data_IF_482170082405
#
_entry.id   IF_482170082405
#
_cell.length_a   1.000
_cell.length_b   1.000
_cell.length_c   1.000
_cell.angle_alpha   90.00
_cell.angle_beta   90.00
_cell.angle_gamma   90.00
#
_symmetry.space_group_name_H-M   'P 1'
#
loop_
_entity.id
_entity.type
_entity.pdbx_description
1 polymer ?
#
# COMPACT_ATOMS: atom_id res chain seq x y z
N UNK A 1 42.44 9.02 -8.34
CA UNK A 1 42.50 7.74 -7.87
C UNK A 1 43.36 7.76 -6.60
N UNK A 2 42.36 7.93 -5.35
CA UNK A 2 42.44 7.66 -3.92
C UNK A 2 41.22 7.80 -3.35
N UNK A 3 41.06 6.59 -2.16
CA UNK A 3 39.87 6.23 -1.12
C UNK A 3 38.80 5.48 -1.68
N UNK A 4 38.82 4.71 -2.37
CA UNK A 4 37.78 3.83 -2.46
C UNK A 4 37.31 2.66 -1.35
N UNK A 5 38.39 2.75 -0.44
CA UNK A 5 38.23 1.53 0.73
C UNK A 5 37.97 2.09 2.41
N UNK A 6 36.89 2.30 2.59
CA UNK A 6 36.81 3.02 3.89
C UNK A 6 36.32 1.31 4.44
N UNK A 7 37.41 1.20 5.13
CA UNK A 7 37.87 0.06 5.94
C UNK A 7 35.99 -0.04 6.97
N UNK A 8 35.30 -1.42 6.82
CA UNK A 8 34.02 -1.41 7.74
C UNK A 8 33.87 -1.69 9.02
N UNK A 9 33.75 -0.76 9.62
CA UNK A 9 33.85 -0.92 10.69
C UNK A 9 33.51 -2.64 11.93
N UNK A 10 34.43 -2.50 12.70
CA UNK A 10 34.19 -4.04 13.23
C UNK A 10 32.77 -3.77 13.76
N UNK A 11 32.23 -5.59 13.11
CA UNK A 11 30.49 -5.70 14.43
C UNK A 11 30.63 -6.03 15.61
N UNK A 12 30.35 -4.14 16.46
CA UNK A 12 29.85 -4.74 17.56
C UNK A 12 28.73 -5.79 18.18
N UNK A 13 28.82 -6.87 18.68
CA UNK A 13 27.77 -7.71 19.37
C UNK A 13 27.17 -6.82 19.77
N UNK A 14 25.92 -6.46 19.37
CA UNK A 14 24.75 -5.84 20.76
C UNK A 14 23.96 -6.78 21.88
N UNK A 15 24.70 -6.36 22.79
CA UNK A 15 24.08 -7.29 24.06
C UNK A 15 22.41 -7.42 23.72
N UNK A 16 22.12 -9.01 24.06
CA UNK A 16 21.02 -9.10 23.92
C UNK A 16 19.38 -8.22 24.51
N UNK A 17 20.16 -7.61 25.81
CA UNK A 17 19.29 -6.89 26.43
C UNK A 17 19.05 -5.86 25.76
N UNK A 18 20.05 -5.01 25.20
CA UNK A 18 20.08 -3.67 24.70
C UNK A 18 19.57 -4.57 23.43
N UNK A 19 19.35 -4.97 22.61
CA UNK A 19 18.67 -5.41 20.91
C UNK A 19 17.39 -5.45 21.63
N UNK A 20 17.04 -6.01 22.52
CA UNK A 20 15.01 -6.21 23.26
C UNK A 20 14.70 -4.43 23.13
N UNK A 21 14.85 -4.06 24.04
CA UNK A 21 15.16 -2.48 24.36
C UNK A 21 14.90 -1.37 22.87
N UNK A 22 15.98 -1.80 22.22
CA UNK A 22 15.67 -1.13 20.64
C UNK A 22 14.86 -1.60 20.25
N UNK A 23 14.40 -2.98 19.82
CA UNK A 23 13.14 -3.39 18.81
C UNK A 23 11.65 -3.17 20.15
N UNK A 24 11.96 -3.03 21.35
CA UNK A 24 10.53 -2.14 21.94
C UNK A 24 10.02 -1.03 21.43
N UNK A 25 11.21 -0.01 21.55
CA UNK A 25 11.29 1.24 21.43
C UNK A 25 10.62 1.54 20.42
N UNK A 26 11.43 0.76 19.03
CA UNK A 26 11.16 1.12 17.81
C UNK A 26 9.76 0.49 17.41
N UNK A 27 8.86 -0.77 17.87
CA UNK A 27 7.96 -0.76 17.79
C UNK A 27 7.07 0.49 18.30
N UNK A 28 7.31 0.39 19.64
CA UNK A 28 6.24 1.47 20.29
C UNK A 28 6.36 2.72 19.59
N UNK A 29 7.41 3.32 18.94
CA UNK A 29 7.40 4.42 18.20
C UNK A 29 6.08 4.19 16.33
N UNK A 30 6.30 3.37 16.38
CA UNK A 30 5.75 2.92 14.87
C UNK A 30 4.33 2.66 15.28
N UNK A 31 3.78 1.72 16.03
CA UNK A 31 2.64 0.94 16.44
C UNK A 31 1.91 2.03 16.70
N UNK A 32 2.00 2.90 16.88
CA UNK A 32 0.46 4.44 17.10
C UNK A 32 0.37 4.93 15.70
N UNK A 33 1.35 5.16 14.84
CA UNK A 33 1.07 5.61 13.61
C UNK A 33 0.38 4.14 12.91
N UNK A 34 0.35 2.84 12.77
CA UNK A 34 0.22 1.98 11.96
C UNK A 34 -1.45 1.79 12.47
N UNK A 35 -1.65 1.69 13.37
CA UNK A 35 -2.74 1.24 14.73
C UNK A 35 -4.19 2.77 14.25
N UNK A 36 -3.87 3.44 13.90
CA UNK A 36 -4.46 4.98 13.17
C UNK A 36 -4.82 4.96 11.84
N UNK A 37 -3.63 4.33 11.09
CA UNK A 37 -3.82 4.75 9.73
C UNK A 37 -4.84 3.33 9.10
N UNK A 38 -4.62 2.12 9.51
CA UNK A 38 -5.60 1.24 9.33
C UNK A 38 -6.68 1.45 10.29
N UNK A 39 -7.03 2.20 11.15
CA UNK A 39 -8.47 2.99 11.76
C UNK A 39 -9.12 3.82 10.73
N UNK A 40 -8.07 4.73 10.11
CA UNK A 40 -8.36 5.40 8.69
C UNK A 40 -8.70 4.98 7.47
N UNK A 41 -8.32 3.35 7.05
CA UNK A 41 -8.64 2.88 6.01
C UNK A 41 -9.89 2.21 5.96
N UNK A 42 -10.19 1.90 7.41
CA UNK A 42 -11.47 1.45 7.83
C UNK A 42 -12.60 2.29 7.46
N UNK A 43 -12.52 3.49 7.70
CA UNK A 43 -13.49 4.50 7.74
C UNK A 43 -14.10 5.15 6.58
N UNK A 44 -12.72 5.25 5.59
CA UNK A 44 -12.62 5.64 3.95
C UNK A 44 -13.31 4.42 3.59
N UNK A 45 -13.66 3.28 3.83
CA UNK A 45 -14.63 2.10 3.63
C UNK A 45 -16.02 2.03 3.80
N UNK A 46 -15.99 2.78 4.81
CA UNK A 46 -17.74 2.95 5.23
C UNK A 46 -18.47 3.26 3.84
N UNK A 47 -18.03 4.62 3.72
CA UNK A 47 -18.89 5.16 2.49
C UNK A 47 -19.50 3.96 1.59
N UNK A 48 -18.90 2.65 1.12
CA UNK A 48 -19.02 1.55 0.32
C UNK A 48 -20.57 0.73 1.04
N UNK A 49 -20.75 0.96 2.31
CA UNK A 49 -22.02 0.06 2.95
C UNK A 49 -23.19 1.03 2.68
N UNK A 50 -23.60 2.16 2.01
CA UNK A 50 -24.58 3.12 1.63
C UNK A 50 -24.95 2.50 0.22
N UNK A 51 -23.95 1.89 -0.68
CA UNK A 51 -24.59 1.51 -1.95
C UNK A 51 -25.58 0.47 -1.54
N UNK A 52 -27.16 0.54 -2.57
CA UNK A 52 -28.05 0.28 -2.59
C UNK A 52 -28.23 -0.42 -4.00
N UNK A 53 -29.47 -1.43 -3.85
CA UNK A 53 -29.61 -2.32 -5.52
C UNK A 53 -28.14 -3.30 -5.71
N UNK A 54 -28.38 -3.54 -6.76
CA UNK A 54 -27.61 -4.41 -7.23
C UNK A 54 -25.81 -4.56 -7.31
N UNK A 55 -25.56 -2.96 -6.85
CA UNK A 55 -24.03 -2.65 -6.83
C UNK A 55 -24.00 -2.81 -4.94
N UNK A 56 -24.88 -2.84 -4.34
CA UNK A 56 -24.63 -3.18 -2.95
C UNK A 56 -25.20 -4.73 -2.60
N UNK A 57 -25.27 -5.53 -3.32
CA UNK A 57 -25.07 -7.22 -3.05
C UNK A 57 -24.08 -7.33 -3.63
N UNK A 58 -23.04 -6.94 -4.95
CA UNK A 58 -22.20 -7.53 -5.26
C UNK A 58 -20.71 -7.13 -4.04
N UNK A 59 -21.03 -5.73 -4.13
CA UNK A 59 -19.84 -4.98 -3.07
C UNK A 59 -19.89 -5.40 -1.82
N UNK A 60 -21.06 -5.45 -1.07
CA UNK A 60 -21.37 -5.78 0.72
C UNK A 60 -20.42 -6.61 0.89
N UNK A 61 -20.31 -7.35 0.68
CA UNK A 61 -19.63 -9.26 0.92
C UNK A 61 -18.20 -9.08 0.61
N UNK A 62 -17.63 -8.03 -0.29
CA UNK A 62 -16.43 -7.80 -0.21
C UNK A 62 -15.81 -7.02 0.85
N UNK A 63 -16.60 -6.07 0.99
CA UNK A 63 -16.64 -4.70 2.12
C UNK A 63 -16.61 -5.35 3.49
N UNK A 64 -17.66 -5.84 3.55
CA UNK A 64 -17.05 -6.83 5.42
C UNK A 64 -16.00 -7.64 5.10
N UNK A 65 -15.92 -8.48 4.65
CA UNK A 65 -14.27 -9.29 4.22
C UNK A 65 -13.53 -8.70 4.58
N UNK A 66 -13.31 -7.36 3.87
CA UNK A 66 -12.16 -6.78 4.07
C UNK A 66 -12.28 -6.06 5.40
N UNK A 67 -13.23 -5.33 5.69
CA UNK A 67 -12.88 -4.56 7.33
C UNK A 67 -13.02 -5.95 8.26
N UNK A 68 -13.65 -6.96 8.52
CA UNK A 68 -13.22 -7.79 9.54
C UNK A 68 -11.53 -8.12 9.12
N UNK A 69 -10.83 -8.61 8.08
CA UNK A 69 -9.56 -8.26 8.01
C UNK A 69 -8.92 -7.37 8.65
N UNK A 70 -8.88 -6.26 8.31
CA UNK A 70 -8.30 -5.19 8.83
C UNK A 70 -8.53 -4.91 10.70
N UNK A 71 -10.20 -5.06 10.76
CA UNK A 71 -10.05 -5.26 12.43
C UNK A 71 -9.14 -5.81 13.28
N UNK A 72 -8.86 -7.31 12.52
CA UNK A 72 -8.08 -8.48 13.18
C UNK A 72 -6.93 -7.77 13.00
N UNK A 73 -6.23 -7.37 11.82
CA UNK A 73 -4.41 -7.17 11.42
C UNK A 73 -4.46 -5.90 12.42
N UNK A 74 -5.69 -4.58 12.64
CA UNK A 74 -5.22 -4.10 13.78
C UNK A 74 -4.67 -4.18 15.12
N UNK A 75 -5.32 -4.91 15.77
CA UNK A 75 -5.13 -5.98 17.15
C UNK A 75 -3.97 -6.97 17.24
N UNK A 76 -3.57 -7.47 15.78
CA UNK A 76 -2.08 -8.30 15.76
C UNK A 76 -0.92 -7.80 15.54
N UNK A 77 -1.02 -6.18 14.90
CA UNK A 77 0.08 -5.93 14.65
C UNK A 77 0.25 -5.14 15.64
N UNK A 78 -0.17 -4.75 17.08
CA UNK A 78 -0.11 -3.96 18.58
C UNK A 78 0.79 -5.64 19.30
N UNK A 79 -0.28 -6.85 19.13
CA UNK A 79 -0.04 -7.82 19.84
C UNK A 79 1.37 -8.82 19.27
N UNK A 80 0.69 -9.32 18.20
CA UNK A 80 1.64 -10.25 17.75
C UNK A 80 2.75 -9.96 16.82
N UNK A 81 2.77 -8.78 15.99
CA UNK A 81 3.76 -7.99 15.28
C UNK A 81 5.00 -8.27 16.25
N UNK A 82 5.25 -7.61 17.14
CA UNK A 82 6.32 -7.18 18.37
C UNK A 82 6.83 -8.50 19.07
N UNK A 83 6.00 -9.63 18.74
CA UNK A 83 6.45 -11.20 19.40
C UNK A 83 6.91 -11.41 18.53
N UNK A 84 6.25 -11.36 17.16
CA UNK A 84 7.57 -11.75 15.77
C UNK A 84 8.73 -11.18 15.38
N UNK A 85 8.73 -9.57 16.02
CA UNK A 85 9.88 -8.96 15.66
C UNK A 85 11.41 -9.36 16.02
N UNK A 86 10.41 -9.54 17.73
CA UNK A 86 11.60 -10.05 18.63
C UNK A 86 11.95 -11.21 18.33
N UNK A 87 11.56 -12.29 17.56
CA UNK A 87 11.92 -13.54 17.93
C UNK A 87 12.49 -13.79 16.25
N UNK A 88 12.28 -13.19 15.19
CA UNK A 88 13.09 -13.49 13.96
C UNK A 88 13.88 -12.26 13.58
N UNK A 89 13.84 -11.33 14.06
CA UNK A 89 14.85 -10.31 14.43
C UNK A 89 16.16 -10.32 15.29
N UNK A 90 16.81 -11.83 14.59
CA UNK A 90 18.22 -12.33 15.51
C UNK A 90 18.96 -12.47 14.19
N UNK A 91 20.17 -12.06 14.66
CA UNK A 91 21.66 -12.20 13.96
C UNK A 91 22.75 -10.97 13.87
N UNK A 92 23.04 -10.59 12.83
CA UNK A 92 23.88 -9.41 12.57
C UNK A 92 23.20 -7.74 11.79
N UNK A 93 22.89 -6.85 12.33
CA UNK A 93 22.01 -6.05 12.14
C UNK A 93 23.53 -5.46 11.04
N UNK A 94 23.64 -5.37 9.56
CA UNK A 94 24.26 -5.11 8.85
C UNK A 94 23.54 -3.18 8.53
N UNK A 95 24.88 -2.35 8.56
CA UNK A 95 24.05 -1.06 8.04
C UNK A 95 23.39 -1.16 6.93
N UNK A 96 22.37 -0.64 6.29
CA UNK A 96 21.10 -0.25 5.39
C UNK A 96 22.12 -0.40 3.72
N UNK A 97 23.28 0.44 4.13
CA UNK A 97 24.31 0.84 2.83
C UNK A 97 25.25 -0.42 2.47
N UNK A 98 25.62 -1.61 3.26
CA UNK A 98 25.94 -2.58 2.88
C UNK A 98 25.13 -3.56 1.77
N UNK A 99 23.97 -3.33 1.29
CA UNK A 99 23.37 -4.29 0.79
C UNK A 99 23.60 -3.58 -0.86
N UNK A 100 23.81 -3.86 -1.89
CA UNK A 100 24.24 -3.23 -3.13
C UNK A 100 23.03 -2.97 -3.52
N UNK A 101 21.67 -3.44 -3.30
CA UNK A 101 20.63 -3.25 -3.95
C UNK A 101 19.82 -2.09 -3.43
N UNK A 102 20.37 -1.78 -1.73
CA UNK A 102 19.80 -0.72 -1.29
C UNK A 102 20.94 0.80 -1.71
N UNK A 103 21.89 0.64 -1.97
CA UNK A 103 22.72 1.67 -1.88
C UNK A 103 22.75 1.98 -3.70
N UNK A 104 22.07 1.21 -4.29
CA UNK A 104 21.68 1.99 -5.92
C UNK A 104 20.81 2.28 -5.63
N UNK A 105 19.19 2.35 -5.04
CA UNK A 105 18.20 2.77 -5.39
C UNK A 105 18.43 4.06 -4.21
N UNK A 106 19.63 4.14 -3.04
CA UNK A 106 19.41 5.44 -2.34
C UNK A 106 19.88 6.42 -2.94
N UNK A 107 21.13 5.83 -3.83
CA UNK A 107 21.79 6.70 -5.34
C UNK A 107 21.34 7.29 -6.11
N UNK A 108 19.83 6.84 -6.53
CA UNK A 108 18.70 7.18 -7.27
C UNK A 108 17.86 8.20 -6.66
N UNK A 109 17.22 7.80 -5.28
CA UNK A 109 16.43 8.51 -4.85
C UNK A 109 17.18 9.78 -4.00
N UNK A 110 18.19 9.69 -3.74
CA UNK A 110 18.62 11.21 -2.92
C UNK A 110 18.73 12.04 -4.08
N UNK A 111 19.61 12.00 -5.33
CA UNK A 111 19.91 12.99 -5.83
C UNK A 111 17.75 13.93 -6.56
N UNK A 112 17.39 12.97 -6.88
CA UNK A 112 15.60 12.97 -6.91
C UNK A 112 15.04 13.94 -6.17
N UNK A 113 14.77 13.52 -4.49
CA UNK A 113 14.56 14.37 -3.93
C UNK A 113 15.20 15.44 -3.36
N UNK A 114 16.55 15.90 -3.61
CA UNK A 114 17.44 16.96 -3.33
C UNK A 114 16.56 18.00 -4.61
N UNK A 115 16.81 17.40 -5.39
CA UNK A 115 15.72 18.39 -6.87
C UNK A 115 14.82 18.80 -6.49
N UNK A 116 13.83 17.89 -6.43
CA UNK A 116 12.44 18.08 -6.10
C UNK A 116 12.60 19.46 -4.53
N UNK A 117 13.16 19.33 -3.74
CA UNK A 117 13.04 20.01 -2.45
C UNK A 117 13.52 21.69 -3.16
N UNK A 118 14.62 21.78 -3.57
CA UNK A 118 15.53 22.60 -4.12
C UNK A 118 14.68 23.46 -4.92
N UNK A 119 13.48 22.81 -5.82
CA UNK A 119 12.57 23.39 -7.09
C UNK A 119 10.88 23.24 -6.01
N UNK A 120 11.22 23.38 -5.08
CA UNK A 120 9.71 23.43 -4.41
C UNK A 120 8.54 23.57 -5.28
N UNK A 121 8.72 24.86 -6.13
CA UNK A 121 8.02 25.83 -6.53
C UNK A 121 7.08 24.99 -7.62
N UNK A 122 8.13 24.69 -8.80
CA UNK A 122 8.18 23.82 -9.63
C UNK A 122 7.66 22.58 -9.56
N UNK A 123 8.21 21.83 -8.91
CA UNK A 123 7.71 20.35 -8.33
C UNK A 123 5.80 20.80 -8.19
N UNK A 124 5.61 21.30 -7.10
CA UNK A 124 4.35 21.42 -6.42
C UNK A 124 3.46 22.10 -8.18
N UNK A 125 4.24 23.29 -8.79
CA UNK A 125 3.50 22.83 -10.78
C UNK A 125 3.19 22.19 -10.99
N UNK A 126 4.32 20.90 -11.42
CA UNK A 126 4.22 19.91 -11.68
C UNK A 126 3.16 19.09 -11.30
N UNK A 127 3.13 18.64 -10.08
CA UNK A 127 2.08 17.92 -9.52
C UNK A 127 0.12 18.73 -9.80
N UNK A 128 0.55 19.74 -9.47
CA UNK A 128 -0.97 20.59 -9.58
C UNK A 128 -1.24 20.64 -11.66
N UNK A 129 -0.71 20.76 -12.09
CA UNK A 129 -0.25 20.32 -13.78
C UNK A 129 -0.76 18.92 -13.97
N UNK A 130 -0.29 17.81 -13.30
CA UNK A 130 -0.39 16.77 -13.48
C UNK A 130 -1.54 16.31 -13.25
N UNK A 131 -2.77 16.73 -11.90
CA UNK A 131 -3.81 16.83 -11.38
C UNK A 131 -4.64 17.53 -12.25
N UNK A 132 -4.95 18.63 -13.30
CA UNK A 132 -5.29 19.28 -14.07
C UNK A 132 -5.38 17.77 -15.23
N UNK A 133 -4.56 17.63 -15.45
CA UNK A 133 -4.58 16.60 -16.85
C UNK A 133 -5.02 15.43 -16.30
N UNK A 134 -5.07 14.71 -15.26
CA UNK A 134 -5.38 13.75 -15.02
C UNK A 134 -7.87 13.96 -15.08
N UNK A 135 -8.04 15.01 -14.82
CA UNK A 135 -9.26 15.37 -14.74
C UNK A 135 -9.56 15.16 -16.21
N UNK A 136 -9.68 15.71 -17.53
CA UNK A 136 -9.66 15.49 -19.06
C UNK A 136 -9.65 13.74 -19.00
N UNK A 137 -8.72 13.26 -18.19
CA UNK A 137 -8.57 12.01 -18.27
C UNK A 137 -9.65 10.85 -17.97
N UNK A 138 -9.94 11.24 -16.62
CA UNK A 138 -10.79 10.35 -16.05
C UNK A 138 -12.23 11.16 -16.99
N UNK A 139 -12.79 12.08 -16.79
CA UNK A 139 -14.06 12.52 -17.80
C UNK A 139 -14.15 11.31 -19.68
N UNK A 140 -12.99 11.06 -20.23
CA UNK A 140 -13.15 10.44 -21.31
C UNK A 140 -13.15 9.03 -21.04
N UNK A 141 -13.16 8.60 -19.78
CA UNK A 141 -13.22 7.45 -19.54
C UNK A 141 -14.78 6.85 -19.97
N UNK A 142 -15.16 5.87 -20.26
CA UNK A 142 -16.89 5.44 -20.63
C UNK A 142 -17.43 4.73 -19.25
N UNK A 143 -18.93 4.72 -19.50
CA UNK A 143 -19.54 4.25 -17.77
C UNK A 143 -20.02 2.44 -18.26
N UNK A 144 -19.39 1.64 -17.60
CA UNK A 144 -20.39 0.71 -17.65
C UNK A 144 -20.79 0.12 -16.13
N UNK A 145 -21.75 -0.51 -16.15
CA UNK A 145 -22.08 -1.19 -15.13
C UNK A 145 -21.32 -2.06 -14.18
N UNK A 146 -21.14 -2.77 -15.20
CA UNK A 146 -19.78 -4.40 -14.57
C UNK A 146 -19.03 -4.66 -16.01
N UNK A 147 -17.96 -5.11 -16.04
CA UNK A 147 -17.49 -5.37 -16.93
C UNK A 147 -18.34 -6.85 -17.50
N UNK A 148 -18.64 -7.35 -18.83
CA UNK A 148 -19.07 -8.35 -19.36
C UNK A 148 -18.47 -9.32 -18.83
N UNK A 149 -19.34 -10.45 -17.71
CA UNK A 149 -18.42 -11.82 -17.37
C UNK A 149 -18.68 -12.83 -18.48
N UNK A 150 -17.59 -13.37 -19.03
CA UNK A 150 -17.48 -14.72 -19.23
C UNK A 150 -17.58 -15.93 -18.30
N UNK A 151 -18.93 -16.59 -18.97
CA UNK A 151 -19.48 -17.25 -18.28
C UNK A 151 -19.32 -18.43 -19.01
N UNK A 152 -17.92 -18.80 -19.99
CA UNK A 152 -17.51 -19.59 -21.08
C UNK A 152 -19.08 -20.05 -22.31
N UNK A 153 -19.87 -19.77 -22.00
CA UNK A 153 -20.97 -19.97 -22.87
C UNK A 153 -21.85 -18.24 -23.63
N UNK A 154 -22.34 -18.63 -24.47
CA UNK A 154 -22.86 -17.89 -25.33
C UNK A 154 -24.54 -17.95 -25.42
N UNK A 155 -25.01 -17.09 -24.85
CA UNK A 155 -26.65 -17.38 -24.28
C UNK A 155 -27.38 -16.42 -26.47
N UNK A 156 -27.60 -16.89 -27.00
CA UNK A 156 -28.09 -16.48 -28.26
C UNK A 156 -30.00 -16.41 -27.66
N UNK A 157 -30.05 -15.01 -27.65
CA UNK A 157 -31.18 -14.64 -27.21
C UNK A 157 -31.99 -13.74 -28.08
N UNK A 158 -32.61 -14.37 -29.46
CA UNK A 158 -33.28 -14.19 -30.61
C UNK A 158 -34.80 -13.54 -30.60
N UNK A 159 -34.95 -12.18 -30.27
CA UNK A 159 -36.22 -11.73 -30.41
C UNK A 159 -36.93 -11.75 -31.43
N UNK A 160 -38.32 -12.02 -31.14
CA UNK A 160 -39.68 -12.30 -32.63
C UNK A 160 -40.48 -11.51 -32.51
N UNK A 161 -40.81 -11.22 -33.32
CA UNK A 161 -42.34 -9.99 -33.39
C UNK A 161 -43.47 -11.15 -33.21
N UNK A 162 -44.68 -10.50 -31.90
CA UNK A 162 -45.82 -11.27 -31.22
C UNK A 162 -46.52 -11.99 -32.51
N UNK A 163 -46.64 -11.61 -33.60
CA UNK A 163 -47.70 -12.45 -34.67
C UNK A 163 -46.74 -13.68 -35.49
N UNK A 164 -45.25 -13.78 -35.29
CA UNK A 164 -45.19 -14.93 -35.72
C UNK A 164 -46.02 -16.46 -35.17
N UNK A 165 -46.64 -16.96 -35.91
CA UNK A 165 -47.34 -18.31 -35.82
C UNK A 165 -46.77 -19.23 -35.55
N UNK A 166 -46.68 -19.93 -34.60
CA UNK A 166 -45.73 -20.69 -33.82
C UNK A 166 -45.26 -21.87 -35.13
#
# INVERSE_FOLDING_TARGET
MTSLFKKKAPYHKIPEAERMAIIERSCIQVSRGVFFSTVIIIASFLPVFLLTGQEGKLFHPLAYTKTFILVVDALLVITLAPVLISFFMKGRFRPESANPVNRFLEGMYEPVIRTCIKWRKTTIGVNLMALLISIPLLLSLGREFMPPLDEGSLLFMPVTLPDISN
#
